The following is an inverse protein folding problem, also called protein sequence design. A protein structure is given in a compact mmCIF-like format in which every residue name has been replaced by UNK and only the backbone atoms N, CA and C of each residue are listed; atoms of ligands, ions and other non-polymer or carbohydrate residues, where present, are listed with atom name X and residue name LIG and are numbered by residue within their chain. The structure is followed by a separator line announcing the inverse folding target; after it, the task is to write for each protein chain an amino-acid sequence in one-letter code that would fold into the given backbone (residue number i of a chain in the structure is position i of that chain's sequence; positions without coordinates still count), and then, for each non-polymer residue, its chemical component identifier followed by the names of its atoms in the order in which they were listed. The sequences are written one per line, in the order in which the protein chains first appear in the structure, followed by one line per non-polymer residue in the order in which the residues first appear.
data_IF_587026457917
#
_entry.id   IF_587026457917
#
_cell.length_a   1.000
_cell.length_b   1.000
_cell.length_c   1.000
_cell.angle_alpha   90.00
_cell.angle_beta   90.00
_cell.angle_gamma   90.00
#
_symmetry.space_group_name_H-M   'P 1'
#
loop_
_entity.id
_entity.type
_entity.pdbx_description
1 polymer ?
#
# COMPACT_ATOMS: atom_id res chain seq x y z
N UNK A 1 -2.93 -10.35 25.76
CA UNK A 1 -3.71 -9.46 25.01
C UNK A 1 -4.67 -9.66 24.24
N UNK A 2 -5.21 -9.03 24.76
CA UNK A 2 -7.08 -9.93 24.11
C UNK A 2 -7.07 -9.19 22.32
N UNK A 3 -6.21 -10.55 21.11
CA UNK A 3 -6.47 -10.33 19.97
C UNK A 3 -7.58 -9.97 19.65
N UNK A 4 -7.42 -8.76 18.95
CA UNK A 4 -9.19 -8.38 18.07
C UNK A 4 -8.92 -9.14 16.46
N UNK A 5 -10.31 -10.25 16.78
CA UNK A 5 -10.72 -11.11 15.53
C UNK A 5 -10.32 -10.46 14.36
N UNK A 6 -10.14 -11.28 13.41
CA UNK A 6 -9.99 -10.83 12.18
C UNK A 6 -11.26 -10.34 11.51
N UNK A 7 -12.02 -10.34 11.83
CA UNK A 7 -13.21 -9.90 10.97
C UNK A 7 -13.59 -8.32 11.78
N UNK A 8 -13.58 -8.32 12.55
CA UNK A 8 -13.31 -7.11 13.46
C UNK A 8 -12.10 -6.19 12.91
N UNK A 9 -10.86 -6.91 12.53
CA UNK A 9 -10.08 -5.76 12.07
C UNK A 9 -10.49 -5.03 10.80
N UNK A 10 -11.19 -5.89 10.23
CA UNK A 10 -11.12 -5.32 8.67
C UNK A 10 -12.49 -4.57 8.62
N UNK A 11 -13.33 -4.25 9.18
CA UNK A 11 -14.11 -3.32 9.78
C UNK A 11 -14.12 -2.21 10.53
N UNK A 12 -13.38 -2.41 11.23
CA UNK A 12 -11.83 -1.28 11.73
C UNK A 12 -11.58 -0.43 10.69
N UNK A 13 -10.59 -1.16 9.71
CA UNK A 13 -9.97 -1.08 8.20
C UNK A 13 -10.93 -0.12 7.27
N UNK A 14 -11.89 -0.71 7.21
CA UNK A 14 -13.18 -0.17 6.53
C UNK A 14 -13.02 1.00 6.34
N UNK A 15 -14.10 1.55 8.15
CA UNK A 15 -14.48 2.86 8.57
C UNK A 15 -13.53 3.51 9.07
N UNK A 16 -12.20 3.06 9.06
CA UNK A 16 -11.47 3.89 9.32
C UNK A 16 -10.87 4.74 8.44
N UNK A 17 -10.42 3.61 6.91
CA UNK A 17 -10.31 4.44 5.81
C UNK A 17 -11.40 5.95 5.38
N UNK A 18 -12.46 5.51 5.28
CA UNK A 18 -13.90 6.34 4.74
C UNK A 18 -13.59 7.26 5.76
N UNK A 19 -13.11 7.38 7.27
CA UNK A 19 -13.08 8.72 7.89
C UNK A 19 -12.08 9.07 8.04
N UNK A 20 -10.59 8.60 8.13
CA UNK A 20 -10.17 9.17 7.77
C UNK A 20 -9.32 10.15 6.39
N UNK A 21 -9.83 9.73 5.05
CA UNK A 21 -9.57 10.48 3.68
C UNK A 21 -8.85 11.64 3.89
N UNK A 22 -10.01 12.71 3.86
CA UNK A 22 -9.81 13.49 3.86
C UNK A 22 -9.59 14.26 5.16
N UNK A 23 -9.25 13.97 6.73
CA UNK A 23 -9.49 13.90 7.59
C UNK A 23 -8.13 14.48 8.78
N UNK A 24 -6.81 15.76 7.87
CA UNK A 24 -5.55 15.25 8.46
C UNK A 24 -5.66 15.20 10.32
N UNK A 25 -6.40 15.88 10.66
CA UNK A 25 -6.30 15.77 12.23
C UNK A 25 -6.54 14.31 13.07
N UNK A 26 -7.62 13.37 11.83
CA UNK A 26 -7.50 12.11 12.01
C UNK A 26 -6.31 11.26 12.08
N UNK A 27 -5.84 11.73 10.84
CA UNK A 27 -4.52 10.61 10.17
C UNK A 27 -3.64 10.86 11.48
N UNK A 28 -3.21 12.19 12.23
CA UNK A 28 -2.36 12.48 13.18
C UNK A 28 -3.36 11.91 14.47
N UNK A 29 -3.94 11.80 14.79
CA UNK A 29 -4.31 10.81 16.23
C UNK A 29 -4.61 9.67 15.69
N UNK A 30 -4.60 8.82 14.73
CA UNK A 30 -4.79 7.38 14.41
C UNK A 30 -3.06 6.89 14.94
N UNK A 31 -2.28 7.82 14.61
CA UNK A 31 -0.76 7.07 14.24
C UNK A 31 -0.14 7.37 15.72
N UNK A 32 -0.63 8.68 16.30
CA UNK A 32 -0.21 9.10 17.33
C UNK A 32 -0.37 8.20 18.77
N UNK A 33 -2.16 7.37 18.53
CA UNK A 33 -2.39 6.94 19.25
C UNK A 33 -2.01 5.05 19.23
N UNK A 34 -1.19 4.86 18.49
CA UNK A 34 -0.22 3.80 17.82
C UNK A 34 -0.97 2.86 17.10
N UNK A 35 -1.55 3.83 15.81
CA UNK A 35 -2.71 2.99 15.17
C UNK A 35 -1.93 2.14 13.80
N UNK A 36 -1.14 3.06 13.84
CA UNK A 36 0.00 2.38 12.58
C UNK A 36 0.45 1.11 13.01
N UNK A 37 0.63 0.92 13.95
CA UNK A 37 2.19 -0.21 14.52
C UNK A 37 1.33 -1.68 14.89
N UNK A 38 -0.17 -1.08 15.22
CA UNK A 38 -1.37 -2.02 15.25
C UNK A 38 -1.69 -2.81 14.18
N UNK A 39 -1.86 -1.85 13.36
CA UNK A 39 -2.31 -2.62 11.69
C UNK A 39 -1.04 -3.16 11.42
N UNK A 40 -0.03 -2.88 11.02
CA UNK A 40 1.44 -3.48 10.47
C UNK A 40 1.27 -4.90 11.12
N UNK A 41 1.16 -4.65 12.29
CA UNK A 41 1.15 -6.09 13.30
C UNK A 41 -0.23 -7.16 13.10
N UNK A 42 -0.93 -6.77 12.80
CA UNK A 42 -2.18 -7.45 12.14
C UNK A 42 -1.72 -8.13 10.91
N UNK A 43 -1.56 -7.42 10.03
CA UNK A 43 -1.11 -7.57 8.60
C UNK A 43 -0.16 -8.66 8.41
N UNK A 44 1.20 -8.35 9.24
CA UNK A 44 2.06 -9.19 9.68
C UNK A 44 1.99 -10.60 10.38
N UNK A 45 1.10 -10.88 11.02
CA UNK A 45 -0.33 -11.63 12.07
C UNK A 45 -0.57 -12.64 10.51
N UNK A 46 -1.11 -11.93 9.83
CA UNK A 46 -2.35 -12.66 8.55
C UNK A 46 -1.96 -12.62 7.71
N UNK A 47 -0.74 -12.78 7.18
CA UNK A 47 -0.25 -12.89 5.85
C UNK A 47 -0.86 -13.63 4.35
N UNK A 48 -1.59 -14.37 4.94
CA UNK A 48 -2.63 -15.33 3.95
C UNK A 48 -4.00 -14.80 4.33
N UNK A 49 -4.69 -13.76 4.91
CA UNK A 49 -6.25 -13.41 4.80
C UNK A 49 -6.19 -12.10 4.25
N UNK A 50 -6.53 -12.61 3.04
CA UNK A 50 -6.70 -11.70 1.96
C UNK A 50 -7.51 -10.31 1.99
N UNK A 51 -8.30 -10.83 2.78
CA UNK A 51 -9.61 -9.72 3.79
C UNK A 51 -8.95 -8.36 4.21
N UNK A 52 -8.07 -9.35 5.29
CA UNK A 52 -7.37 -8.21 5.78
C UNK A 52 -6.50 -7.45 5.54
N UNK A 53 -5.50 -7.88 4.28
CA UNK A 53 -4.53 -7.50 3.40
C UNK A 53 -5.25 -6.27 2.67
N UNK A 54 -6.45 -6.59 2.30
CA UNK A 54 -6.85 -5.54 1.65
C UNK A 54 -7.71 -4.64 2.29
N UNK A 55 -8.14 -4.49 3.31
CA UNK A 55 -8.42 -4.01 4.22
C UNK A 55 -7.67 -2.97 4.74
N UNK A 56 -6.30 -3.55 5.36
CA UNK A 56 -5.20 -3.18 6.24
C UNK A 56 -4.53 -2.47 4.90
N UNK A 57 -4.48 -2.76 3.66
CA UNK A 57 -3.43 -1.83 2.91
C UNK A 57 -4.78 -0.50 2.55
N UNK A 58 -5.95 -0.93 2.22
CA UNK A 58 -6.84 0.36 2.23
C UNK A 58 -6.91 1.77 3.29
N UNK A 59 -6.54 0.97 4.28
CA UNK A 59 -6.62 2.11 5.46
C UNK A 59 -4.72 2.44 5.39
N UNK A 60 -4.13 2.23 5.54
CA UNK A 60 -2.89 2.54 4.51
C UNK A 60 -2.85 3.80 3.60
N UNK A 61 -3.13 3.51 2.49
CA UNK A 61 -3.81 4.05 1.15
C UNK A 61 -4.30 5.51 1.48
N UNK A 62 -5.25 5.35 2.61
CA UNK A 62 -6.15 7.19 3.19
C UNK A 62 -5.12 7.54 3.88
N UNK A 63 -4.42 6.51 4.97
CA UNK A 63 -3.40 7.29 5.67
C UNK A 63 -1.94 8.11 4.83
N UNK A 64 -1.81 7.60 3.28
CA UNK A 64 -0.84 7.81 2.69
C UNK A 64 -1.55 9.31 1.89
N UNK A 65 -2.49 9.71 1.71
CA UNK A 65 -3.15 10.51 0.94
C UNK A 65 -2.71 11.97 1.62
N UNK A 66 -2.46 12.83 0.45
CA UNK A 66 -1.99 14.21 0.94
C UNK A 66 -1.30 14.62 2.25
N UNK A 67 -0.48 12.92 2.85
CA UNK A 67 0.22 13.32 4.34
C UNK A 67 1.71 12.65 4.16
N UNK A 68 2.48 13.58 3.82
CA UNK A 68 4.16 13.18 4.10
C UNK A 68 3.93 13.12 5.35
N UNK A 69 3.82 13.10 6.23
CA UNK A 69 4.36 12.59 7.97
C UNK A 69 4.12 11.24 8.03
N UNK A 70 2.82 11.05 7.18
CA UNK A 70 1.98 9.75 7.52
C UNK A 70 2.96 8.46 6.45
N UNK A 71 3.19 9.46 5.04
CA UNK A 71 4.17 8.17 4.30
C UNK A 71 5.33 8.27 5.12
N UNK A 72 5.97 9.16 5.30
CA UNK A 72 7.34 8.76 6.41
C UNK A 72 7.18 8.03 7.50
N UNK A 73 6.23 7.80 8.40
CA UNK A 73 6.07 6.82 9.54
C UNK A 73 5.58 5.62 9.33
N UNK A 74 4.78 5.56 8.26
CA UNK A 74 5.00 4.04 7.40
C UNK A 74 6.22 3.64 6.62
N UNK A 75 6.51 4.65 5.91
CA UNK A 75 8.25 3.99 5.55
C UNK A 75 9.10 3.33 6.58
N UNK A 76 9.47 3.98 8.04
CA UNK A 76 10.16 3.84 8.84
C UNK A 76 9.50 2.82 9.94
N UNK A 77 8.21 2.63 9.96
CA UNK A 77 7.53 1.38 10.50
C UNK A 77 7.63 0.07 9.47
N UNK A 78 8.41 -0.08 8.69
CA UNK A 78 8.62 -0.86 7.41
C UNK A 78 6.80 -1.50 6.59
N UNK A 79 6.39 -0.67 6.16
CA UNK A 79 5.25 -0.68 5.49
C UNK A 79 5.49 -1.20 3.93
N UNK A 80 6.25 -0.75 3.53
CA UNK A 80 7.03 -1.15 2.25
C UNK A 80 7.00 -2.88 1.71
N UNK A 81 7.61 -2.83 3.05
CA UNK A 81 7.62 -4.63 3.52
C UNK A 81 6.61 -5.54 3.26
N UNK A 82 5.54 -4.90 4.05
CA UNK A 82 4.27 -5.42 4.39
C UNK A 82 3.38 -5.46 2.73
N UNK A 83 3.62 -3.91 2.35
CA UNK A 83 3.64 -4.18 0.76
C UNK A 83 3.94 -4.82 -0.53
N UNK A 84 5.09 -5.22 -0.07
CA UNK A 84 5.84 -6.29 -0.80
C UNK A 84 5.53 -7.40 -1.17
N UNK A 85 5.16 -8.05 0.41
CA UNK A 85 4.10 -9.46 0.80
C UNK A 85 3.41 -10.03 0.29
N UNK A 86 2.45 -8.37 0.26
CA UNK A 86 1.03 -8.83 0.10
C UNK A 86 0.92 -8.94 -1.29
N UNK A 87 1.76 -8.12 -2.16
CA UNK A 87 1.89 -8.05 -3.54
C UNK A 87 2.18 -9.50 -3.85
N UNK A 88 3.44 -10.06 -3.46
CA UNK A 88 3.79 -11.59 -3.91
C UNK A 88 3.16 -12.79 -3.60
N UNK A 89 1.90 -12.74 -2.40
CA UNK A 89 1.11 -13.16 -2.39
C UNK A 89 -0.54 -13.23 -3.14
N UNK A 90 -0.72 -12.15 -3.13
CA UNK A 90 -1.74 -11.94 -3.65
C UNK A 90 -1.76 -11.12 -5.41
N UNK A 91 -0.87 -12.24 -6.22
CA UNK A 91 -0.57 -11.18 -7.60
C UNK A 91 -2.18 -10.76 -8.64
N UNK A 92 -2.73 -11.74 -8.19
CA UNK A 92 -4.20 -11.64 -9.15
C UNK A 92 -5.55 -11.11 -8.44
N UNK A 93 -5.23 -10.47 -7.04
CA UNK A 93 -6.10 -10.10 -6.04
C UNK A 93 -6.01 -8.77 -6.42
N UNK A 94 -7.11 -8.09 -7.71
CA UNK A 94 -7.41 -6.86 -8.30
C UNK A 94 -7.53 -5.57 -6.79
N UNK A 95 -8.03 -6.16 -5.39
CA UNK A 95 -8.18 -4.79 -5.07
C UNK A 95 -6.83 -4.68 -4.09
N UNK A 96 -6.57 -5.80 -3.60
CA UNK A 96 -5.03 -5.53 -2.69
C UNK A 96 -3.74 -5.40 -3.88
N UNK A 97 -3.92 -5.54 -5.34
CA UNK A 97 -2.99 -4.78 -6.43
C UNK A 97 -3.08 -3.27 -6.61
N UNK A 98 -4.17 -3.09 -6.81
CA UNK A 98 -4.95 -1.80 -6.91
C UNK A 98 -4.30 -1.05 -5.88
N UNK A 99 -4.85 -1.05 -4.24
CA UNK A 99 -4.47 -0.60 -3.12
C UNK A 99 -2.77 -0.51 -2.77
N UNK A 100 -2.20 -1.12 -3.33
CA UNK A 100 -0.93 -1.80 -2.81
C UNK A 100 0.05 -0.58 -3.77
N UNK A 101 -0.14 -0.53 -5.16
CA UNK A 101 0.27 0.24 -6.36
C UNK A 101 -0.01 1.69 -5.82
N UNK A 102 -1.66 2.03 -5.45
CA UNK A 102 -1.81 3.27 -5.10
C UNK A 102 -1.12 3.95 -3.97
N UNK A 103 -0.73 3.13 -3.39
CA UNK A 103 -0.24 2.93 -1.49
C UNK A 103 1.48 3.66 -2.35
N UNK A 104 1.76 2.45 -2.97
CA UNK A 104 3.46 2.70 -3.65
C UNK A 104 3.53 4.29 -4.44
N UNK A 105 2.55 4.55 -5.27
CA UNK A 105 2.68 5.66 -6.11
C UNK A 105 2.91 6.95 -5.08
N UNK A 106 2.13 6.81 -3.84
CA UNK A 106 1.85 8.06 -2.92
C UNK A 106 3.04 8.00 -2.09
N UNK A 107 3.71 7.07 -1.64
CA UNK A 107 4.78 6.75 -1.59
C UNK A 107 6.17 7.42 -2.07
N UNK A 108 6.16 6.96 -3.13
CA UNK A 108 7.28 7.75 -3.91
C UNK A 108 7.14 9.02 -4.78
N UNK A 109 6.29 9.42 -4.36
CA UNK A 109 6.12 10.72 -4.12
C UNK A 109 7.12 11.77 -3.17
N UNK A 110 7.35 11.11 -1.98
CA UNK A 110 8.11 11.77 -1.15
C UNK A 110 9.54 11.30 -0.93
N UNK A 111 10.50 11.60 -1.78
CA UNK A 111 12.04 11.47 -2.10
C UNK A 111 12.69 10.41 -0.85
N UNK A 112 12.74 10.87 -0.01
CA UNK A 112 13.95 10.37 1.28
C UNK A 112 12.58 8.84 1.78
N UNK A 113 12.04 8.15 0.76
CA UNK A 113 11.15 7.05 1.42
C UNK A 113 11.66 6.30 0.07
N UNK A 114 12.14 6.85 -0.89
CA UNK A 114 12.30 6.08 -2.48
C UNK A 114 13.57 4.99 -2.24
N UNK A 115 14.54 5.01 -1.48
CA UNK A 115 15.77 4.33 -1.35
C UNK A 115 15.12 3.14 -0.64
N UNK A 116 13.65 3.24 0.21
CA UNK A 116 13.77 1.93 0.98
C UNK A 116 12.51 1.35 -0.21
N UNK A 117 12.26 2.16 -1.08
CA UNK A 117 10.65 1.19 -2.43
C UNK A 117 11.91 0.38 -2.84
N UNK A 118 12.96 0.89 -3.55
CA UNK A 118 13.84 0.67 -4.62
C UNK A 118 14.68 -0.81 -3.94
N UNK A 119 14.77 -0.84 -2.38
CA UNK A 119 15.60 -1.68 -1.83
C UNK A 119 14.42 -3.15 -1.84
N UNK A 120 13.04 -3.33 -1.61
CA UNK A 120 12.03 -3.99 -1.23
C UNK A 120 11.68 -5.13 -2.11
N UNK A 121 12.01 -4.73 -3.56
CA UNK A 121 11.44 -5.35 -4.83
C UNK A 121 9.93 -5.60 -5.14
N UNK A 122 9.90 -4.10 -4.55
CA UNK A 122 8.77 -3.80 -5.56
C UNK A 122 7.82 -3.41 -6.60
N UNK A 123 9.21 -2.83 -6.87
CA UNK A 123 9.69 -2.86 -8.56
C UNK A 123 9.73 -4.24 -9.55
N UNK A 124 9.95 -4.92 -8.79
CA UNK A 124 10.09 -6.40 -9.51
C UNK A 124 8.97 -6.95 -9.90
N UNK A 125 7.90 -6.60 -8.55
CA UNK A 125 6.73 -7.24 -8.29
C UNK A 125 6.02 -6.67 -9.38
N UNK A 126 5.69 -5.08 -9.39
CA UNK A 126 4.76 -4.39 -10.06
C UNK A 126 4.99 -4.12 -11.42
N UNK A 127 6.58 -4.70 -11.96
CA UNK A 127 6.29 -4.51 -13.33
C UNK A 127 6.27 -6.15 -13.74
N UNK A 128 6.37 -6.90 -13.36
CA UNK A 128 5.70 -8.25 -13.99
C UNK A 128 4.19 -8.25 -13.95
N UNK A 129 3.63 -7.84 -12.66
CA UNK A 129 1.99 -7.49 -12.98
C UNK A 129 1.68 -7.16 -14.40
N UNK A 130 2.34 -5.68 -15.14
CA UNK A 130 2.00 -5.04 -16.26
C UNK A 130 2.52 -6.31 -17.14
N UNK A 131 3.33 -6.92 -17.21
CA UNK A 131 3.98 -7.97 -18.25
C UNK A 131 2.64 -8.99 -18.12
N UNK A 132 1.76 -9.02 -16.83
CA UNK A 132 0.57 -10.35 -16.86
C UNK A 132 -0.37 -9.68 -17.43
N UNK A 133 -0.75 -8.48 -17.13
CA UNK A 133 -2.02 -8.26 -17.48
C UNK A 133 -2.11 -7.54 -18.98
N UNK A 134 -0.68 -7.19 -19.82
CA UNK A 134 -0.75 -7.16 -21.23
C UNK A 134 -0.54 -8.43 -22.09
N UNK A 135 -0.21 -9.20 -21.08
CA UNK A 135 -0.47 -11.08 -21.92
C UNK A 135 -1.90 -11.65 -21.74
N UNK A 136 -2.36 -10.86 -20.60
CA UNK A 136 -4.09 -11.60 -20.24
C UNK A 136 -5.16 -10.34 -20.91
N UNK A 137 -5.68 -10.43 -22.21
CA UNK A 137 -6.54 -9.64 -21.91
C UNK A 137 -7.83 -9.25 -21.27
N UNK A 138 -8.33 -10.48 -20.71
CA UNK A 138 -9.24 -10.44 -19.55
C UNK A 138 -9.30 -10.19 -18.37
N UNK A 139 -8.04 -9.67 -17.27
CA UNK A 139 -7.67 -8.75 -16.82
C UNK A 139 -7.46 -7.11 -17.22
N UNK A 140 -7.37 -7.27 -18.55
CA UNK A 140 -7.83 -5.36 -19.18
C UNK A 140 -8.68 -4.92 -19.04
N UNK A 141 -9.53 -5.99 -19.03
CA UNK A 141 -11.47 -5.94 -19.20
C UNK A 141 -11.80 -5.06 -17.51
N UNK A 142 -10.99 -5.92 -16.10
CA UNK A 142 -11.31 -5.18 -15.18
C UNK A 142 -11.14 -3.65 -14.90
N UNK A 143 -12.13 -3.04 -14.61
CA UNK A 143 -12.62 -1.77 -14.30
C UNK A 143 -11.40 -0.63 -13.23
N UNK A 144 -10.57 -1.52 -12.41
CA UNK A 144 -9.16 -1.01 -11.70
C UNK A 144 -7.85 -1.02 -12.26
N UNK A 145 -7.85 -1.67 -13.58
CA UNK A 145 -6.59 -2.19 -14.09
C UNK A 145 -5.96 -0.54 -15.07
N UNK A 146 -6.81 0.18 -15.27
CA UNK A 146 -5.99 1.56 -15.86
C UNK A 146 -5.08 2.41 -14.99
N UNK A 147 -6.36 2.39 -13.75
CA UNK A 147 -5.15 3.18 -12.47
C UNK A 147 -4.11 2.57 -12.10
N UNK A 148 -4.01 0.73 -12.36
CA UNK A 148 -3.11 0.09 -11.77
C UNK A 148 -1.79 0.92 -12.34
N UNK A 149 -1.79 0.67 -14.25
CA UNK A 149 -0.80 1.04 -14.58
C UNK A 149 -0.53 2.24 -14.57
N UNK A 150 -1.05 3.38 -14.38
CA UNK A 150 -0.94 4.93 -13.83
C UNK A 150 0.01 5.05 -12.61
N UNK A 151 -0.45 4.41 -11.82
CA UNK A 151 0.49 4.32 -10.66
C UNK A 151 1.52 3.75 -10.36
N UNK A 152 1.68 2.33 -11.44
CA UNK A 152 2.78 1.76 -11.54
C UNK A 152 4.10 2.82 -12.26
N UNK A 153 3.10 3.57 -13.42
CA UNK A 153 4.35 4.35 -14.25
C UNK A 153 4.95 5.49 -13.82
N UNK A 154 3.74 5.91 -12.79
CA UNK A 154 4.09 7.09 -11.94
C UNK A 154 5.62 6.69 -10.78
N UNK A 155 5.12 5.23 -10.31
CA UNK A 155 6.13 4.77 -9.01
C UNK A 155 7.62 4.56 -9.65
N UNK A 156 7.26 4.15 -11.09
CA UNK A 156 8.56 3.78 -11.99
C UNK A 156 9.33 4.89 -12.20
N UNK A 157 8.89 6.08 -12.70
CA UNK A 157 9.28 7.84 -12.68
C UNK A 157 9.90 8.12 -11.32
N UNK A 158 9.44 8.10 -10.39
CA UNK A 158 9.40 8.95 -9.86
C UNK A 158 10.90 8.02 -8.56
N UNK A 159 11.00 6.83 -8.61
CA UNK A 159 12.23 6.42 -8.44
C UNK A 159 13.24 5.96 -9.84
N UNK A 160 13.18 6.69 -10.70
CA UNK A 160 14.47 6.46 -12.10
C UNK A 160 14.63 7.94 -11.43
N UNK A 161 14.46 9.09 -11.06
CA UNK A 161 14.36 10.81 -11.15
C UNK A 161 15.56 10.57 -9.47
N UNK A 162 15.74 9.60 -8.74
CA UNK A 162 16.55 9.32 -8.07
C UNK A 162 17.67 8.25 -7.99
N UNK A 163 17.56 7.39 -8.93
CA UNK A 163 19.16 6.98 -9.37
C UNK A 163 20.22 8.05 -9.93
N UNK A 164 19.86 8.80 -10.82
CA UNK A 164 20.52 9.85 -11.29
C UNK A 164 20.96 11.16 -10.84
N UNK A 165 20.51 11.08 -9.38
CA UNK A 165 21.39 11.86 -8.31
C UNK A 165 22.84 12.01 -7.24
N UNK A 166 23.62 13.05 -8.11
CA UNK A 166 24.66 12.78 -7.73
C UNK A 166 25.23 12.27 -6.12
#
# INVERSE_FOLDING_TARGET
VSTMPPGIFVLVCEVLAGLIHNAKESKRTFVAAGGLKTLLGFLRGHPSDAAMQAAGLAAMLALSARSVHCIRLMADAGAHEVIAAALQRFPEDVKIVARATGLLANMSNVPCVCPKLQRCGVLALTRRYLVEVEARPELSQESATPFVREFVQYLLSNLQEHDDAP
#
